data_IF_384205353936
#
_entry.id   IF_384205353936
#
_cell.length_a   1.000
_cell.length_b   1.000
_cell.length_c   1.000
_cell.angle_alpha   90.00
_cell.angle_beta   90.00
_cell.angle_gamma   90.00
#
_symmetry.space_group_name_H-M   'P 1'
#
loop_
_entity.id
_entity.type
_entity.pdbx_description
1 polymer ?
#
# COMPACT_ATOMS: atom_id res chain seq x y z
N UNK A 1 27.77 -42.58 17.64
CA UNK A 1 27.05 -41.69 18.21
C UNK A 1 27.21 -40.33 18.47
N UNK A 2 27.22 -39.74 17.34
CA UNK A 2 27.51 -37.73 17.84
C UNK A 2 26.30 -37.01 17.50
N UNK A 3 26.41 -36.48 18.41
CA UNK A 3 25.41 -35.54 19.05
C UNK A 3 25.53 -34.04 17.79
N UNK A 4 24.63 -34.24 17.06
CA UNK A 4 24.17 -33.08 16.15
C UNK A 4 23.53 -31.64 16.69
N UNK A 5 24.05 -31.09 17.44
CA UNK A 5 23.37 -30.02 17.78
C UNK A 5 23.41 -29.00 16.87
N UNK A 6 21.97 -28.90 16.50
CA UNK A 6 21.42 -27.71 15.12
C UNK A 6 22.42 -26.13 15.83
N UNK A 7 23.11 -26.22 14.82
CA UNK A 7 23.58 -24.85 13.99
C UNK A 7 22.49 -24.07 13.32
N UNK A 8 21.61 -23.87 13.70
CA UNK A 8 20.10 -23.20 12.90
C UNK A 8 20.11 -21.93 12.89
N UNK A 9 20.76 -21.13 14.22
CA UNK A 9 20.57 -19.52 14.29
C UNK A 9 22.30 -18.90 14.23
N UNK A 10 22.96 -18.65 13.38
CA UNK A 10 23.86 -18.23 13.18
C UNK A 10 23.81 -17.03 11.81
N UNK A 11 22.91 -16.04 11.84
CA UNK A 11 22.43 -14.93 10.96
C UNK A 11 23.91 -14.29 10.46
N UNK A 12 24.66 -14.50 9.92
CA UNK A 12 25.82 -13.82 9.40
C UNK A 12 24.74 -12.15 9.03
N UNK A 13 26.14 -11.27 9.80
CA UNK A 13 26.29 -9.66 9.35
C UNK A 13 25.67 -9.06 7.78
N UNK A 14 25.95 -9.92 7.08
CA UNK A 14 25.52 -9.92 5.15
C UNK A 14 24.66 -10.16 5.60
N UNK A 15 23.50 -11.31 6.23
CA UNK A 15 22.36 -11.56 5.68
C UNK A 15 21.24 -11.02 6.54
N UNK A 16 21.89 -10.36 7.96
CA UNK A 16 21.09 -9.09 8.46
C UNK A 16 21.00 -8.04 8.08
N UNK A 17 22.23 -7.85 7.04
CA UNK A 17 21.98 -6.49 6.21
C UNK A 17 21.10 -6.36 5.04
N UNK A 18 21.39 -7.87 4.41
CA UNK A 18 20.30 -7.85 3.20
C UNK A 18 18.88 -8.33 3.59
N UNK A 19 18.35 -8.39 5.03
CA UNK A 19 16.94 -8.59 5.75
C UNK A 19 16.38 -6.87 6.14
N UNK A 20 17.29 -6.14 6.43
CA UNK A 20 16.98 -5.11 6.91
C UNK A 20 16.73 -4.05 5.38
N UNK A 21 17.63 -4.18 4.35
CA UNK A 21 17.69 -3.75 3.79
C UNK A 21 16.03 -4.12 2.49
N UNK A 22 15.28 -5.75 2.72
CA UNK A 22 14.03 -6.17 2.23
C UNK A 22 12.65 -5.09 3.15
N UNK A 23 13.12 -5.26 4.19
CA UNK A 23 12.50 -4.92 5.39
C UNK A 23 12.20 -2.99 4.86
N UNK A 24 13.32 -2.29 4.78
CA UNK A 24 13.46 -1.29 4.44
C UNK A 24 12.31 -0.64 3.37
N UNK A 25 12.97 -1.63 2.05
CA UNK A 25 12.08 -1.45 0.72
C UNK A 25 10.78 -1.96 0.64
N UNK A 26 10.37 -3.08 1.43
CA UNK A 26 8.40 -2.80 2.25
C UNK A 26 8.04 -1.94 2.81
N UNK A 27 8.36 -1.47 3.25
CA UNK A 27 8.18 -0.30 4.12
C UNK A 27 8.14 1.29 3.39
N UNK A 28 9.38 1.38 2.45
CA UNK A 28 9.19 2.61 1.70
C UNK A 28 7.85 1.94 0.10
N UNK A 29 7.63 0.33 0.14
CA UNK A 29 5.95 0.43 -1.26
C UNK A 29 4.90 0.87 0.16
N UNK A 30 5.06 0.27 0.84
CA UNK A 30 3.14 0.66 1.88
C UNK A 30 3.40 2.02 2.60
N UNK A 31 4.51 2.60 3.08
CA UNK A 31 4.06 3.83 3.86
C UNK A 31 5.29 5.09 3.14
N UNK A 32 6.12 4.81 2.32
CA UNK A 32 6.76 5.93 1.66
C UNK A 32 5.63 7.10 1.07
N UNK A 33 4.55 6.87 0.61
CA UNK A 33 3.63 7.41 -0.24
C UNK A 33 2.86 8.34 1.15
N UNK A 34 2.83 8.21 2.21
CA UNK A 34 2.60 8.64 3.69
C UNK A 34 3.32 9.94 3.49
N UNK A 35 2.42 10.79 4.72
CA UNK A 35 3.04 12.23 5.30
C UNK A 35 3.07 11.64 6.76
N UNK A 36 4.35 11.62 7.44
CA UNK A 36 4.69 11.23 8.76
C UNK A 36 3.71 12.16 9.44
N UNK A 37 4.25 13.16 9.16
CA UNK A 37 4.17 14.54 10.27
C UNK A 37 2.60 14.83 9.97
N UNK A 38 1.74 14.86 9.00
CA UNK A 38 0.41 16.25 8.92
C UNK A 38 -0.42 14.85 9.19
N UNK A 39 -1.27 15.16 9.94
CA UNK A 39 -2.57 14.13 9.81
C UNK A 39 -3.74 14.28 8.31
N UNK A 40 -3.93 12.97 7.76
CA UNK A 40 -5.03 13.32 6.56
C UNK A 40 -6.13 13.96 6.96
N UNK A 41 -6.87 14.07 8.08
CA UNK A 41 -8.25 14.27 8.28
C UNK A 41 -8.65 15.75 7.01
N UNK A 42 -7.62 16.33 6.99
CA UNK A 42 -7.88 17.26 6.33
C UNK A 42 -7.96 17.52 4.66
N UNK A 43 -7.20 16.34 4.38
CA UNK A 43 -7.64 15.82 3.26
C UNK A 43 -8.89 15.14 2.40
N UNK A 44 -9.41 15.16 3.45
CA UNK A 44 -10.69 14.53 3.12
C UNK A 44 -11.07 12.78 2.96
N UNK A 45 -11.62 12.26 2.29
CA UNK A 45 -11.47 10.84 1.95
C UNK A 45 -10.07 10.32 0.69
N UNK A 46 -9.62 10.26 1.65
CA UNK A 46 -8.11 9.56 0.28
C UNK A 46 -8.81 8.64 -0.47
N UNK A 47 -7.78 8.95 -1.73
CA UNK A 47 -8.25 7.66 -2.81
C UNK A 47 -7.47 6.44 -2.08
N UNK A 48 -6.31 6.28 -1.90
CA UNK A 48 -5.63 5.26 -1.02
C UNK A 48 -5.13 5.74 0.16
N UNK A 49 -4.72 5.28 0.99
CA UNK A 49 -4.01 5.28 2.22
C UNK A 49 -3.46 4.19 3.21
N UNK A 50 -1.99 4.81 3.23
CA UNK A 50 -1.71 3.58 4.53
C UNK A 50 -2.73 3.88 6.11
N UNK A 51 -3.23 2.89 6.33
CA UNK A 51 -4.12 3.14 7.55
C UNK A 51 -3.43 1.89 9.12
N UNK A 52 -3.85 2.53 9.94
CA UNK A 52 -3.73 1.58 11.51
C UNK A 52 -5.09 1.90 11.90
N UNK A 53 -5.50 0.52 12.68
CA UNK A 53 -6.64 0.64 13.95
C UNK A 53 -6.03 0.56 15.04
N UNK A 54 -6.50 1.04 16.03
CA UNK A 54 -6.13 1.09 17.22
C UNK A 54 -7.06 0.40 17.89
N UNK A 55 -6.20 -0.72 18.65
CA UNK A 55 -6.92 -1.92 19.68
C UNK A 55 -7.22 -1.19 20.83
N UNK A 56 -6.46 -0.37 21.53
CA UNK A 56 -6.39 0.60 22.65
C UNK A 56 -7.48 1.70 22.98
N UNK A 57 -7.66 2.12 21.66
CA UNK A 57 -8.65 3.45 21.52
C UNK A 57 -10.22 2.64 21.18
N UNK A 58 -9.86 2.12 20.14
CA UNK A 58 -11.09 1.61 19.99
C UNK A 58 -11.26 0.16 20.19
N UNK A 59 -12.19 -0.05 20.84
CA UNK A 59 -12.62 -1.45 21.27
C UNK A 59 -13.45 -2.34 19.88
N UNK A 60 -14.01 -1.81 19.24
CA UNK A 60 -15.37 -2.35 18.54
C UNK A 60 -14.51 -2.69 17.26
N UNK A 61 -13.41 -1.97 16.89
CA UNK A 61 -12.67 -2.48 16.13
C UNK A 61 -13.36 -1.48 14.45
N UNK A 62 -14.16 -0.16 14.13
CA UNK A 62 -14.60 0.36 13.71
C UNK A 62 -13.35 1.69 13.20
N UNK A 63 -12.68 1.87 13.98
CA UNK A 63 -11.92 3.18 13.52
C UNK A 63 -10.67 2.78 12.57
N UNK A 64 -10.26 3.96 11.79
CA UNK A 64 -9.26 3.89 10.94
C UNK A 64 -8.24 5.46 11.17
N UNK A 65 -6.92 4.79 11.71
CA UNK A 65 -6.10 6.38 11.75
C UNK A 65 -4.99 6.19 10.54
N UNK A 66 -4.47 7.81 10.40
CA UNK A 66 -3.69 7.84 9.20
C UNK A 66 -2.08 7.36 9.48
N UNK A 67 -1.40 7.37 9.15
CA UNK A 67 0.27 6.93 9.26
C UNK A 67 0.92 8.24 10.15
N UNK A 68 0.45 9.42 10.43
CA UNK A 68 1.40 10.34 11.10
C UNK A 68 0.65 9.93 12.36
N UNK A 69 -0.86 9.81 12.69
CA UNK A 69 -1.51 9.22 13.82
C UNK A 69 -0.28 8.49 14.44
N UNK A 70 -0.71 7.11 13.68
CA UNK A 70 -0.35 6.28 14.40
C UNK A 70 1.19 6.61 14.83
N UNK A 71 2.03 7.18 14.40
CA UNK A 71 3.61 7.79 15.15
C UNK A 71 2.96 9.04 16.32
N UNK A 72 2.43 9.89 16.44
CA UNK A 72 2.58 11.07 16.55
C UNK A 72 1.52 10.64 18.25
N UNK A 73 0.81 10.25 18.10
CA UNK A 73 -0.61 9.77 18.36
C UNK A 73 -0.52 9.01 19.30
N UNK A 74 -0.33 7.27 18.43
CA UNK A 74 -0.75 6.17 19.10
C UNK A 74 0.42 5.50 19.23
N UNK A 75 1.87 5.88 19.16
CA UNK A 75 3.17 5.06 19.15
C UNK A 75 2.73 3.90 20.10
N UNK A 76 2.48 4.29 21.50
CA UNK A 76 2.64 3.02 22.66
C UNK A 76 1.12 2.65 22.63
N UNK A 77 0.31 2.27 21.90
CA UNK A 77 -0.78 1.81 21.68
C UNK A 77 -1.08 0.62 21.03
N UNK A 78 -1.61 -0.41 21.22
CA UNK A 78 -1.89 -1.63 20.51
C UNK A 78 -2.48 -1.43 19.36
N UNK A 79 -1.53 -0.99 17.89
CA UNK A 79 -1.94 -1.23 16.45
C UNK A 79 -2.01 -2.08 15.60
N UNK A 80 -2.88 -2.09 14.96
CA UNK A 80 -2.97 -3.42 13.65
C UNK A 80 -2.75 -2.42 12.31
N UNK A 81 -1.51 -3.28 11.53
CA UNK A 81 -1.03 -2.40 10.06
C UNK A 81 -2.11 -2.88 9.54
N UNK A 82 -2.98 -2.02 8.68
CA UNK A 82 -4.19 -2.33 7.91
C UNK A 82 -3.57 -2.39 5.99
N UNK A 83 -2.67 -1.82 6.02
CA UNK A 83 -2.02 -1.58 4.66
C UNK A 83 -2.33 -0.82 4.00
N UNK A 84 -2.89 -0.21 2.92
CA UNK A 84 -3.75 0.29 2.16
C UNK A 84 -4.82 0.49 1.93
N UNK A 85 -5.79 1.03 2.29
CA UNK A 85 -7.10 1.19 1.75
C UNK A 85 -7.41 2.84 1.52
N UNK A 86 -8.72 2.24 0.50
CA UNK A 86 -9.69 3.04 -0.42
C UNK A 86 -10.45 3.86 0.07
N UNK A 87 -10.73 5.45 -0.14
CA UNK A 87 -11.85 6.06 0.35
C UNK A 87 -11.81 6.65 2.33
N UNK A 88 -10.78 6.30 2.96
CA UNK A 88 -10.88 6.58 4.28
C UNK A 88 -10.32 7.82 4.90
N UNK A 89 -11.08 8.53 5.60
CA UNK A 89 -10.68 9.35 6.34
C UNK A 89 -10.58 9.48 7.05
N UNK A 90 -9.26 9.79 8.20
CA UNK A 90 -8.39 9.88 9.64
C UNK A 90 -9.78 9.66 10.53
N UNK A 91 -9.79 9.01 11.64
CA UNK A 91 -10.80 8.66 12.56
C UNK A 91 -10.59 9.42 13.90
N UNK A 92 -8.59 9.27 13.88
CA UNK A 92 -8.22 9.84 15.16
C UNK A 92 -8.98 10.85 15.88
N UNK A 93 -8.93 10.53 16.67
CA UNK A 93 -9.51 11.45 17.87
C UNK A 93 -11.07 12.36 17.66
N UNK A 94 -11.95 11.22 17.00
CA UNK A 94 -13.24 11.72 17.21
C UNK A 94 -14.06 10.45 17.94
N UNK A 95 -15.38 10.52 17.88
CA UNK A 95 -15.75 10.47 19.34
C UNK A 95 -15.86 8.80 19.37
N UNK A 96 -15.31 8.05 18.51
CA UNK A 96 -14.79 6.76 18.87
C UNK A 96 -13.69 5.88 19.77
N UNK A 97 -13.17 7.46 19.60
CA UNK A 97 -11.64 7.18 20.92
C UNK A 97 -11.96 7.48 21.97
N UNK A 98 -13.07 7.58 22.83
CA UNK A 98 -13.40 7.17 23.99
C UNK A 98 -12.83 8.70 24.84
N UNK A 99 -12.55 9.91 24.11
CA UNK A 99 -12.25 11.67 24.55
C UNK A 99 -10.69 11.41 24.84
N UNK A 100 -10.18 10.48 23.86
CA UNK A 100 -8.69 10.42 23.45
C UNK A 100 -8.80 11.55 22.04
N UNK A 101 -7.97 12.84 22.14
CA UNK A 101 -7.86 13.89 21.21
C UNK A 101 -6.66 13.31 20.22
N UNK A 102 -6.90 14.06 18.96
CA UNK A 102 -5.66 14.12 17.92
C UNK A 102 -5.21 15.40 18.41
N UNK A 103 -3.80 14.96 18.28
CA UNK A 103 -2.96 16.08 18.50
C UNK A 103 -2.37 16.78 17.24
N UNK A 104 -2.41 15.76 15.86
CA UNK A 104 -2.14 16.90 14.59
C UNK A 104 -3.20 17.85 14.19
N UNK A 105 -4.67 17.44 14.56
CA UNK A 105 -5.16 18.37 14.02
C UNK A 105 -6.61 18.23 15.08
N UNK A 106 -7.09 19.22 15.63
CA UNK A 106 -7.96 19.76 16.28
C UNK A 106 -9.54 19.88 15.29
N UNK A 107 -10.56 19.76 16.06
CA UNK A 107 -11.88 20.27 15.65
C UNK A 107 -12.62 19.66 14.69
N UNK A 108 -12.41 18.04 14.91
CA UNK A 108 -12.87 16.76 13.43
C UNK A 108 -14.29 16.53 14.31
N UNK A 109 -15.14 16.04 12.97
CA UNK A 109 -16.85 15.74 12.60
C UNK A 109 -16.71 14.81 13.82
N UNK A 110 -17.74 14.49 14.49
CA UNK A 110 -17.58 13.18 15.58
C UNK A 110 -17.81 12.13 14.91
N UNK A 111 -17.71 11.75 13.48
CA UNK A 111 -17.75 10.61 12.97
C UNK A 111 -17.81 10.80 11.37
N UNK A 112 -17.11 10.34 10.89
CA UNK A 112 -16.86 10.20 9.43
C UNK A 112 -17.56 8.90 8.47
N UNK A 113 -18.98 9.59 8.28
CA UNK A 113 -20.01 9.12 8.05
C UNK A 113 -19.54 8.54 6.31
N UNK A 114 -18.60 8.22 5.69
CA UNK A 114 -18.37 7.50 4.26
C UNK A 114 -17.38 6.36 4.60
N UNK A 115 -17.06 6.48 5.52
CA UNK A 115 -15.73 5.55 6.08
C UNK A 115 -16.42 3.85 6.31
N UNK A 116 -16.05 3.04 5.63
CA UNK A 116 -16.58 1.91 5.52
C UNK A 116 -15.50 0.97 6.53
N UNK A 117 -15.60 -0.53 7.57
CA UNK A 117 -14.83 -0.93 8.05
C UNK A 117 -15.20 -2.44 7.59
N UNK A 118 -14.23 -3.40 7.14
CA UNK A 118 -14.56 -4.86 7.18
C UNK A 118 -13.74 -5.33 8.70
N UNK A 119 -13.96 -6.37 8.92
CA UNK A 119 -13.16 -7.29 9.79
C UNK A 119 -11.94 -6.83 10.32
N UNK A 120 -10.88 -6.35 9.15
CA UNK A 120 -9.76 -6.33 9.42
C UNK A 120 -8.95 -5.39 10.65
N UNK A 121 -10.18 -4.44 10.87
CA UNK A 121 -10.41 -2.93 11.71
C UNK A 121 -9.83 -4.03 13.01
N UNK A 122 -10.37 -5.49 13.31
CA UNK A 122 -10.73 -5.93 14.49
C UNK A 122 -8.97 -6.85 14.63
N UNK A 123 -8.70 -6.95 13.73
CA UNK A 123 -7.78 -7.51 13.33
C UNK A 123 -7.76 -9.13 13.12
N UNK A 124 -9.20 -9.51 12.17
CA UNK A 124 -9.58 -10.30 11.84
C UNK A 124 -9.39 -10.44 9.70
N UNK A 125 -9.14 -11.46 9.81
CA UNK A 125 -8.94 -11.57 7.77
C UNK A 125 -9.65 -13.21 8.06
N UNK A 126 -9.62 -13.14 6.21
CA UNK A 126 -10.33 -14.33 5.43
C UNK A 126 -11.75 -14.60 6.15
N UNK A 127 -12.49 -15.60 5.08
CA UNK A 127 -13.59 -16.02 5.51
C UNK A 127 -13.13 -16.99 7.02
N UNK A 128 -12.21 -17.26 7.53
CA UNK A 128 -12.25 -18.02 8.54
C UNK A 128 -12.26 -16.84 9.60
N UNK A 129 -12.27 -15.64 9.75
CA UNK A 129 -12.13 -14.73 10.92
C UNK A 129 -11.24 -15.07 11.55
N UNK A 130 -9.54 -15.15 11.34
CA UNK A 130 -8.59 -15.60 12.12
C UNK A 130 -7.71 -14.56 12.35
N UNK A 131 -6.55 -14.32 13.37
CA UNK A 131 -5.91 -13.31 13.46
C UNK A 131 -4.89 -13.37 12.44
N UNK A 132 -4.15 -12.06 12.12
CA UNK A 132 -2.52 -12.54 11.80
C UNK A 132 -1.87 -11.61 12.29
N UNK A 133 -0.34 -12.21 12.42
CA UNK A 133 -0.05 -13.42 12.66
C UNK A 133 -0.72 -14.06 13.53
N UNK A 134 -1.52 -15.42 13.28
CA UNK A 134 -2.27 -16.73 14.02
C UNK A 134 -1.23 -17.51 14.67
N UNK A 135 -1.27 -17.20 16.01
CA UNK A 135 -0.26 -18.46 16.99
C UNK A 135 -1.11 -19.55 16.85
N UNK A 136 -2.10 -19.80 16.29
CA UNK A 136 -2.55 -21.07 16.40
C UNK A 136 -2.23 -21.85 15.25
N UNK A 137 -1.73 -20.97 14.06
CA UNK A 137 -1.68 -21.43 12.62
C UNK A 137 -0.30 -22.31 12.39
N UNK A 138 0.02 -23.36 12.08
CA UNK A 138 1.60 -24.01 11.70
C UNK A 138 1.84 -24.15 10.55
N UNK A 139 0.73 -23.41 9.34
CA UNK A 139 0.96 -23.54 7.92
C UNK A 139 0.96 -22.01 7.33
N UNK A 140 2.22 -21.63 7.07
CA UNK A 140 2.57 -20.78 6.57
C UNK A 140 2.02 -20.70 5.14
N UNK A 141 1.09 -19.45 4.91
CA UNK A 141 0.10 -19.68 3.56
C UNK A 141 0.21 -17.53 3.13
N UNK A 142 0.12 -17.94 2.10
CA UNK A 142 0.45 -16.47 1.46
C UNK A 142 -1.07 -15.80 1.37
N UNK A 143 -0.84 -14.46 1.98
CA UNK A 143 -2.24 -13.88 2.44
C UNK A 143 -2.74 -13.11 0.95
N UNK A 144 -3.56 -13.12 0.31
CA UNK A 144 -3.54 -12.25 -1.28
C UNK A 144 -5.26 -11.05 -0.77
N UNK A 145 -4.53 -9.55 -1.00
CA UNK A 145 -5.51 -9.11 -0.60
C UNK A 145 -6.67 -9.06 -2.24
N UNK A 146 -7.69 -8.59 -1.66
CA UNK A 146 -8.76 -8.93 -2.70
C UNK A 146 -9.48 -7.28 -3.12
N UNK A 147 -8.88 -6.91 -4.46
CA UNK A 147 -9.44 -5.58 -5.17
C UNK A 147 -10.61 -5.39 -4.58
N UNK A 148 -11.55 -5.83 -4.62
CA UNK A 148 -12.90 -5.41 -4.55
C UNK A 148 -13.70 -4.68 -3.50
N UNK A 149 -13.03 -5.95 -2.03
CA UNK A 149 -13.47 -5.69 -0.69
C UNK A 149 -12.36 -5.47 0.20
N UNK A 150 -11.15 -5.36 -0.55
CA UNK A 150 -10.18 -4.49 0.25
C UNK A 150 -9.75 -5.68 1.43
N UNK A 151 -11.06 -6.90 1.79
CA UNK A 151 -10.19 -8.04 2.84
C UNK A 151 -8.92 -8.96 2.06
N UNK A 152 -8.40 -9.73 3.22
CA UNK A 152 -7.34 -10.31 2.77
C UNK A 152 -7.50 -12.06 3.07
N UNK A 153 -7.19 -13.02 1.91
CA UNK A 153 -7.72 -13.92 2.28
C UNK A 153 -6.48 -15.24 2.28
N UNK A 154 -6.65 -15.75 2.96
CA UNK A 154 -5.72 -17.11 2.80
C UNK A 154 -5.71 -17.81 1.08
N UNK A 155 -4.43 -17.77 0.88
CA UNK A 155 -4.75 -18.77 -0.59
C UNK A 155 -5.33 -20.23 -0.73
N UNK A 156 -5.77 -20.40 0.33
CA UNK A 156 -6.41 -22.30 0.16
C UNK A 156 -7.74 -21.88 0.57
N UNK A 157 -8.18 -20.51 0.64
CA UNK A 157 -9.67 -20.28 0.95
C UNK A 157 -10.42 -19.54 0.05
N UNK A 158 -9.38 -19.42 -1.46
CA UNK A 158 -9.71 -18.68 -2.93
C UNK A 158 -10.78 -19.82 -3.65
N UNK A 159 -10.71 -21.17 -2.71
CA UNK A 159 -11.67 -22.11 -4.22
C UNK A 159 -11.08 -22.33 -5.51
N UNK A 160 -9.76 -21.61 -5.65
CA UNK A 160 -9.11 -22.13 -7.00
C UNK A 160 -8.08 -22.15 -6.75
N UNK A 161 -7.23 -22.69 -7.37
CA UNK A 161 -5.52 -23.02 -7.46
C UNK A 161 -5.07 -21.82 -7.91
N UNK A 162 -3.73 -21.05 -7.54
CA UNK A 162 -2.88 -20.00 -7.60
C UNK A 162 -2.60 -20.16 -8.71
N UNK A 163 -2.68 -18.69 -9.49
CA UNK A 163 -2.25 -19.26 -10.82
C UNK A 163 -0.43 -18.96 -10.26
N UNK A 164 0.52 -19.49 -11.81
CA UNK A 164 2.05 -18.71 -11.26
C UNK A 164 1.59 -17.33 -11.15
N UNK A 165 1.11 -16.33 -12.24
CA UNK A 165 1.35 -15.40 -12.00
C UNK A 165 0.38 -14.57 -12.07
N UNK A 166 -0.18 -13.40 -11.20
CA UNK A 166 -1.12 -12.21 -11.76
C UNK A 166 -0.84 -11.11 -11.12
N UNK A 167 -2.09 -10.20 -11.65
CA UNK A 167 -1.50 -9.05 -10.85
C UNK A 167 -2.52 -8.37 -9.60
N UNK A 168 -3.90 -9.18 -10.02
CA UNK A 168 -4.97 -8.78 -9.39
C UNK A 168 -5.65 -9.69 -8.95
N UNK A 169 -6.36 -10.06 -7.51
CA UNK A 169 -7.38 -10.92 -7.11
C UNK A 169 -8.84 -10.40 -7.32
N UNK A 170 -9.80 -11.22 -7.29
CA UNK A 170 -11.03 -10.80 -7.18
C UNK A 170 -11.67 -11.86 -6.24
N UNK A 171 -11.79 -11.95 -4.88
CA UNK A 171 -12.35 -13.01 -4.29
C UNK A 171 -13.93 -13.59 -4.86
N UNK A 172 -13.96 -14.80 -4.17
CA UNK A 172 -15.34 -15.99 -4.56
C UNK A 172 -16.47 -14.90 -4.30
N UNK A 173 -16.28 -14.45 -2.93
CA UNK A 173 -17.80 -13.28 -2.82
C UNK A 173 -17.82 -12.46 -3.53
N UNK A 174 -16.70 -11.05 -3.61
CA UNK A 174 -16.93 -10.59 -4.55
C UNK A 174 -17.33 -11.07 -6.23
N UNK A 175 -16.68 -11.90 -6.58
CA UNK A 175 -16.69 -12.11 -8.20
C UNK A 175 -18.40 -13.05 -7.94
N UNK A 176 -19.14 -13.80 -6.79
CA UNK A 176 -20.53 -13.63 -6.72
C UNK A 176 -21.37 -12.52 -6.49
N UNK A 177 -20.65 -11.65 -6.07
CA UNK A 177 -21.51 -10.04 -5.82
C UNK A 177 -21.13 -9.40 -7.18
N UNK A 178 -20.70 -9.86 -8.34
CA UNK A 178 -20.51 -8.28 -9.18
C UNK A 178 -20.11 -9.42 -10.47
N UNK A 179 -21.20 -10.36 -10.59
CA UNK A 179 -21.27 -11.46 -11.43
C UNK A 179 -20.82 -11.12 -13.10
N UNK A 180 -20.87 -9.78 -13.74
CA UNK A 180 -20.75 -9.01 -14.80
C UNK A 180 -19.36 -9.47 -15.31
N UNK A 181 -18.09 -9.61 -13.91
CA UNK A 181 -17.11 -9.41 -14.07
C UNK A 181 -16.41 -10.69 -15.20
N UNK A 182 -17.60 -11.93 -14.45
CA UNK A 182 -17.12 -13.21 -15.65
C UNK A 182 -16.86 -12.81 -16.65
N UNK A 183 -17.71 -12.12 -17.59
CA UNK A 183 -17.61 -11.63 -18.99
C UNK A 183 -16.12 -11.69 -19.37
N UNK A 184 -15.84 -10.35 -18.70
CA UNK A 184 -14.39 -9.70 -18.96
C UNK A 184 -13.15 -10.99 -18.48
N UNK A 185 -13.72 -11.96 -17.22
CA UNK A 185 -12.76 -13.04 -17.06
C UNK A 185 -12.55 -14.05 -18.11
N UNK A 186 -13.38 -14.11 -18.74
CA UNK A 186 -13.39 -15.15 -19.55
C UNK A 186 -13.37 -14.65 -20.82
N UNK A 187 -13.09 -13.30 -21.14
CA UNK A 187 -12.17 -12.78 -22.18
C UNK A 187 -10.84 -13.03 -22.27
N UNK A 188 -10.14 -12.53 -20.79
CA UNK A 188 -9.06 -12.97 -21.04
C UNK A 188 -8.50 -14.08 -20.82
N UNK A 189 -9.80 -15.12 -20.55
CA UNK A 189 -8.94 -16.75 -20.68
C UNK A 189 -9.16 -17.21 -21.94
N UNK A 190 -9.83 -16.50 -22.67
CA UNK A 190 -10.01 -17.07 -23.79
C UNK A 190 -9.05 -16.15 -25.38
N UNK A 191 -8.07 -15.38 -24.35
CA UNK A 191 -7.68 -14.80 -25.75
C UNK A 191 -6.22 -15.44 -26.18
N UNK A 192 -5.54 -15.99 -27.15
CA UNK A 192 -4.32 -16.12 -27.45
C UNK A 192 -3.48 -15.33 -26.59
N UNK A 193 -2.16 -15.86 -26.07
CA UNK A 193 -1.00 -15.37 -25.68
C UNK A 193 -0.16 -14.87 -26.74
N UNK A 194 -0.83 -13.23 -27.05
CA UNK A 194 0.20 -12.16 -27.98
C UNK A 194 1.18 -11.71 -26.97
N UNK A 195 2.29 -12.23 -27.02
CA UNK A 195 3.67 -12.14 -26.75
C UNK A 195 3.52 -10.37 -27.40
N UNK A 196 3.54 -9.66 -26.15
CA UNK A 196 3.71 -8.00 -26.67
C UNK A 196 5.27 -7.47 -27.08
N UNK A 197 5.01 -7.14 -28.32
CA UNK A 197 6.26 -6.96 -29.13
C UNK A 197 5.77 -5.18 -29.04
N UNK A 198 6.59 -4.86 -28.14
CA UNK A 198 6.86 -3.27 -27.94
C UNK A 198 6.87 -2.33 -29.30
N UNK A 199 6.07 -1.85 -30.13
CA UNK A 199 6.35 -0.58 -31.33
C UNK A 199 6.02 1.04 -30.48
N UNK A 200 6.89 1.53 -30.29
CA UNK A 200 6.30 2.94 -30.24
C UNK A 200 5.93 3.58 -30.71
N UNK A 201 5.24 5.14 -30.82
CA UNK A 201 5.18 6.49 -31.17
C UNK A 201 4.59 6.70 -32.63
N UNK A 202 3.96 7.54 -32.94
CA UNK A 202 3.73 9.00 -32.64
C UNK A 202 2.56 9.49 -33.00
N UNK A 203 1.33 10.16 -32.62
CA UNK A 203 0.78 11.35 -33.30
C UNK A 203 -0.12 11.62 -34.35
N UNK A 204 -1.35 12.33 -33.83
CA UNK A 204 -1.74 13.52 -34.21
C UNK A 204 -3.29 14.09 -33.45
N UNK A 205 -2.98 15.51 -33.04
CA UNK A 205 -4.15 15.85 -32.22
C UNK A 205 -4.84 16.12 -33.16
N UNK A 206 -6.58 17.20 -32.33
CA UNK A 206 -7.26 17.80 -32.66
C UNK A 206 -8.24 18.69 -31.48
N UNK A 207 -7.99 19.64 -31.22
CA UNK A 207 -9.06 20.39 -30.26
C UNK A 207 -10.55 19.82 -30.88
N UNK A 208 -11.68 20.42 -29.81
CA UNK A 208 -12.50 21.51 -30.29
C UNK A 208 -13.01 21.42 -28.58
N UNK A 209 -13.40 22.30 -27.79
CA UNK A 209 -14.23 22.73 -26.55
C UNK A 209 -15.45 22.69 -27.29
N UNK A 210 -16.26 21.92 -26.39
CA UNK A 210 -18.11 22.57 -26.28
C UNK A 210 -18.76 22.16 -24.78
N UNK A 211 -18.69 23.40 -23.57
CA UNK A 211 -19.60 23.88 -22.87
C UNK A 211 -20.29 23.74 -23.39
N UNK A 212 -21.50 22.65 -22.89
CA UNK A 212 -22.72 23.18 -22.79
C UNK A 212 -23.66 22.88 -21.64
N UNK A 213 -23.89 23.27 -21.41
CA UNK A 213 -25.39 23.52 -20.38
C UNK A 213 -26.88 23.48 -20.98
N UNK A 214 -27.64 22.93 -20.30
CA UNK A 214 -28.47 22.98 -19.86
C UNK A 214 -29.80 21.44 -19.89
N UNK A 215 -31.01 21.64 -18.97
CA UNK A 215 -32.08 20.29 -18.81
C UNK A 215 -32.74 20.33 -19.98
N UNK A 216 -33.10 19.16 -20.59
CA UNK A 216 -33.87 19.22 -21.49
C UNK A 216 -34.50 17.86 -21.36
N UNK A 217 -36.06 17.89 -21.31
CA UNK A 217 -37.23 16.69 -20.69
C UNK A 217 -37.15 15.61 -22.20
N UNK A 218 -36.43 14.69 -22.47
CA UNK A 218 -36.47 13.69 -23.78
C UNK A 218 -37.91 13.00 -23.49
N UNK A 219 -38.59 12.61 -24.95
CA UNK A 219 -39.56 11.68 -24.89
C UNK A 219 -38.99 10.25 -25.04
N UNK A 220 -39.99 9.56 -24.28
CA UNK A 220 -40.06 7.71 -24.20
C UNK A 220 -39.28 7.19 -25.44
N UNK A 221 -39.70 7.65 -26.78
CA UNK A 221 -39.20 6.94 -27.85
C UNK A 221 -37.87 7.17 -28.30
N UNK A 222 -37.56 8.21 -28.20
CA UNK A 222 -36.13 8.58 -27.72
C UNK A 222 -34.84 8.19 -27.43
N UNK A 223 -35.37 7.98 -25.72
CA UNK A 223 -34.92 7.19 -24.84
C UNK A 223 -34.21 5.99 -24.94
N UNK A 224 -35.43 5.26 -25.69
CA UNK A 224 -35.45 3.92 -26.72
C UNK A 224 -34.36 3.64 -27.59
N UNK A 225 -33.81 4.41 -28.41
CA UNK A 225 -33.67 4.28 -29.67
C UNK A 225 -32.21 4.54 -28.67
N UNK A 226 -31.67 5.50 -27.89
CA UNK A 226 -30.27 6.63 -27.28
C UNK A 226 -29.96 4.83 -26.70
N UNK A 227 -30.56 4.02 -25.82
CA UNK A 227 -30.46 3.13 -25.13
C UNK A 227 -30.12 1.77 -25.92
N UNK A 228 -30.49 1.24 -26.76
CA UNK A 228 -30.24 0.24 -28.48
C UNK A 228 -29.19 0.86 -28.94
N UNK A 229 -28.80 2.38 -29.49
CA UNK A 229 -27.27 2.27 -29.90
C UNK A 229 -26.26 2.17 -28.58
N UNK A 230 -26.54 2.52 -27.39
CA UNK A 230 -25.35 2.28 -26.27
C UNK A 230 -25.27 0.99 -26.44
N UNK A 231 -26.14 0.06 -25.82
CA UNK A 231 -26.24 -1.16 -26.24
C UNK A 231 -25.32 -1.99 -27.12
N UNK A 232 -25.60 -1.63 -28.30
CA UNK A 232 -24.61 -2.48 -29.61
C UNK A 232 -22.98 -1.34 -29.52
N UNK A 233 -22.60 -0.64 -28.86
CA UNK A 233 -21.66 -0.18 -28.18
C UNK A 233 -20.81 -0.30 -27.10
N UNK A 234 -21.36 -0.98 -26.20
CA UNK A 234 -21.30 -1.31 -24.88
C UNK A 234 -20.37 -2.85 -24.77
N UNK A 235 -19.11 -2.50 -24.70
CA UNK A 235 -18.43 -3.89 -24.40
C UNK A 235 -18.58 -4.89 -23.14
N UNK A 236 -19.22 -4.50 -22.85
CA UNK A 236 -20.01 -5.28 -21.31
C UNK A 236 -20.84 -6.66 -22.07
N UNK A 237 -22.19 -5.78 -22.86
CA UNK A 237 -23.08 -6.33 -23.66
C UNK A 237 -22.67 -6.78 -24.50
N UNK A 238 -21.63 -6.90 -25.67
CA UNK A 238 -21.08 -7.38 -26.75
C UNK A 238 -20.75 -9.01 -25.92
N UNK A 239 -20.07 -8.65 -24.55
CA UNK A 239 -19.01 -10.09 -24.35
C UNK A 239 -20.44 -10.66 -23.47
N UNK A 240 -21.18 -10.47 -22.80
CA UNK A 240 -22.83 -11.35 -22.38
C UNK A 240 -23.08 -11.41 -23.90
N UNK A 241 -23.62 -11.39 -25.01
CA UNK A 241 -23.88 -12.09 -26.18
C UNK A 241 -22.46 -12.78 -27.10
N UNK A 242 -21.65 -12.73 -26.34
CA UNK A 242 -20.36 -14.05 -27.02
C UNK A 242 -20.48 -14.86 -26.25
N UNK A 243 -20.95 -14.83 -24.76
CA UNK A 243 -20.91 -15.82 -23.77
C UNK A 243 -22.20 -15.66 -22.98
N UNK A 244 -23.00 -16.29 -23.97
CA UNK A 244 -24.22 -16.54 -23.96
C UNK A 244 -24.37 -17.56 -22.36
N UNK A 245 -24.05 -18.68 -22.58
CA UNK A 245 -24.07 -19.77 -21.96
C UNK A 245 -23.15 -19.70 -20.80
N UNK A 246 -22.25 -18.61 -20.09
CA UNK A 246 -21.92 -18.64 -18.71
C UNK A 246 -23.02 -18.72 -17.85
N UNK A 247 -22.98 -20.13 -17.37
CA UNK A 247 -24.34 -20.33 -16.37
C UNK A 247 -23.56 -19.66 -14.85
N UNK A 248 -24.76 -19.59 -14.13
CA UNK A 248 -24.30 -19.07 -12.44
C UNK A 248 -22.59 -20.01 -12.60
N UNK A 249 -21.42 -18.78 -12.41
CA UNK A 249 -20.19 -19.17 -11.90
C UNK A 249 -20.54 -19.76 -10.60
N UNK A 250 -19.80 -21.16 -10.18
CA UNK A 250 -19.45 -22.05 -9.23
C UNK A 250 -19.16 -20.88 -8.21
N UNK A 251 -19.89 -20.46 -7.05
CA UNK A 251 -20.03 -19.85 -6.05
C UNK A 251 -18.73 -19.89 -5.50
N UNK A 252 -17.64 -21.14 -5.54
CA UNK A 252 -16.38 -21.01 -4.79
C UNK A 252 -14.90 -20.66 -5.88
N UNK A 253 -15.11 -19.96 -7.05
CA UNK A 253 -14.13 -19.38 -7.51
C UNK A 253 -14.10 -18.06 -7.99
N UNK A 254 -12.75 -17.56 -7.23
CA UNK A 254 -12.06 -16.27 -7.65
C UNK A 254 -11.41 -15.92 -8.79
N UNK A 255 -11.56 -14.85 -9.16
CA UNK A 255 -10.67 -14.55 -10.63
C UNK A 255 -9.38 -13.73 -10.20
N UNK A 256 -8.39 -14.44 -11.26
CA UNK A 256 -7.16 -13.60 -10.69
C UNK A 256 -6.42 -12.79 -12.21
N UNK A 257 -6.69 -11.93 -12.50
CA UNK A 257 -6.09 -10.75 -13.11
C UNK A 257 -5.01 -10.52 -13.90
N UNK A 258 -4.39 -10.54 -15.54
CA UNK A 258 -3.51 -9.95 -15.57
C UNK A 258 -3.14 -8.32 -15.73
N UNK A 259 -2.15 -7.75 -16.00
CA UNK A 259 -1.79 -6.64 -16.26
C UNK A 259 -2.90 -5.89 -17.00
N UNK A 260 -3.23 -4.85 -16.81
CA UNK A 260 -4.31 -4.31 -17.89
C UNK A 260 -5.45 -4.61 -18.02
N UNK A 261 -6.75 -5.13 -17.06
CA UNK A 261 -7.45 -5.64 -17.57
C UNK A 261 -8.50 -4.66 -16.42
N UNK A 262 -8.59 -3.56 -15.87
CA UNK A 262 -8.71 -2.75 -15.66
C UNK A 262 -9.27 -1.44 -16.54
N UNK A 263 -8.38 -1.53 -17.75
CA UNK A 263 -8.30 -0.80 -18.82
C UNK A 263 -8.91 -1.61 -20.04
N UNK A 264 -9.37 -3.15 -19.45
CA UNK A 264 -10.23 -3.51 -20.62
C UNK A 264 -11.52 -3.51 -20.51
N UNK A 265 -11.79 -3.11 -18.73
CA UNK A 265 -13.65 -2.86 -18.68
C UNK A 265 -14.00 -1.20 -19.56
N UNK A 266 -15.38 -1.94 -19.92
CA UNK A 266 -16.45 -1.06 -20.25
C UNK A 266 -16.24 0.73 -19.73
N UNK A 267 -15.85 1.67 -20.42
CA UNK A 267 -16.35 2.89 -19.51
C UNK A 267 -17.24 3.47 -19.86
N UNK A 268 -18.53 2.77 -20.83
CA UNK A 268 -19.73 3.46 -21.78
C UNK A 268 -20.27 3.98 -20.52
N UNK A 269 -21.28 4.93 -20.04
CA UNK A 269 -22.05 5.57 -19.29
C UNK A 269 -23.02 4.60 -18.25
N UNK A 270 -23.56 3.42 -19.17
CA UNK A 270 -24.42 2.39 -18.78
C UNK A 270 -23.69 1.62 -17.78
N UNK A 271 -22.39 1.51 -17.94
CA UNK A 271 -21.33 0.33 -17.55
C UNK A 271 -20.87 1.60 -15.81
N UNK A 272 -20.50 2.94 -16.61
CA UNK A 272 -20.26 3.66 -15.22
C UNK A 272 -21.27 3.77 -14.30
N UNK A 273 -22.72 3.66 -14.34
CA UNK A 273 -23.84 3.69 -13.88
C UNK A 273 -23.96 2.56 -12.94
N UNK A 274 -23.77 1.18 -13.75
CA UNK A 274 -23.19 0.40 -13.28
C UNK A 274 -22.20 -0.14 -12.05
N UNK A 275 -21.42 0.44 -12.15
CA UNK A 275 -19.86 0.24 -11.33
C UNK A 275 -20.25 1.63 -10.07
N UNK A 276 -21.37 2.58 -10.31
CA UNK A 276 -21.85 3.43 -9.34
C UNK A 276 -22.82 2.60 -8.30
N UNK A 277 -23.39 1.97 -8.97
CA UNK A 277 -24.77 1.56 -8.04
C UNK A 277 -24.36 0.06 -7.56
N UNK A 278 -22.79 -0.47 -7.97
CA UNK A 278 -22.41 -1.51 -7.08
C UNK A 278 -21.52 -0.68 -6.29
N UNK A 279 -21.53 0.60 -6.02
CA UNK A 279 -20.54 1.04 -5.10
C UNK A 279 -18.96 0.76 -5.53
N UNK A 280 -18.55 0.70 -6.67
CA UNK A 280 -17.29 -0.27 -7.23
C UNK A 280 -16.78 0.86 -8.29
N UNK A 281 -16.62 2.37 -8.32
CA UNK A 281 -16.17 2.59 -9.40
C UNK A 281 -14.53 2.99 -9.76
N UNK A 282 -14.27 2.52 -8.95
CA UNK A 282 -13.01 2.56 -8.57
C UNK A 282 -11.99 1.30 -9.16
N UNK A 283 -13.09 0.43 -9.98
CA UNK A 283 -12.66 -1.36 -10.37
C UNK A 283 -12.04 -0.09 -11.99
N UNK A 284 -12.25 0.47 -12.40
CA UNK A 284 -11.16 0.80 -14.15
C UNK A 284 -10.58 1.82 -14.17
N UNK A 285 -9.80 2.26 -12.00
CA UNK A 285 -9.08 3.32 -12.53
C UNK A 285 -7.74 2.34 -11.54
N UNK A 286 -6.79 2.62 -12.76
CA UNK A 286 -5.57 2.17 -12.47
C UNK A 286 -4.47 2.49 -11.89
N UNK A 287 -5.15 4.05 -11.19
CA UNK A 287 -4.21 4.88 -10.10
C UNK A 287 -4.88 4.36 -8.66
N UNK A 288 -5.90 3.20 -8.75
CA UNK A 288 -6.35 2.80 -7.42
C UNK A 288 -5.21 1.61 -7.01
N UNK A 289 -4.60 0.99 -7.64
CA UNK A 289 -4.21 -0.81 -7.46
C UNK A 289 -2.72 -0.21 -6.40
N UNK A 290 -2.89 -1.31 -5.89
CA UNK A 290 -1.69 -1.35 -4.62
C UNK A 290 -0.55 -0.92 -5.45
N UNK A 291 0.20 -1.18 -6.02
CA UNK A 291 1.34 -1.16 -7.01
C UNK A 291 1.12 0.28 -7.39
N UNK A 292 0.36 0.77 -7.97
CA UNK A 292 0.08 2.18 -8.27
C UNK A 292 0.72 3.64 -6.76
N UNK A 293 0.54 3.33 -5.90
CA UNK A 293 -0.01 3.43 -4.47
C UNK A 293 2.12 3.41 -4.16
N UNK A 294 2.34 2.20 -4.54
CA UNK A 294 3.77 1.65 -3.85
C UNK A 294 5.12 2.48 -4.59
N UNK A 295 4.60 2.63 -5.93
CA UNK A 295 5.32 3.13 -6.73
C UNK A 295 5.27 5.00 -6.51
N UNK A 296 4.58 5.21 -5.94
CA UNK A 296 4.93 6.44 -5.70
C UNK A 296 5.41 6.96 -4.32
N UNK A 297 5.33 5.81 -3.42
CA UNK A 297 5.93 5.79 -2.32
C UNK A 297 7.54 5.54 -2.51
N UNK A 298 8.11 4.35 -3.63
CA UNK A 298 9.45 4.70 -4.33
C UNK A 298 9.86 6.03 -4.92
N UNK A 299 8.69 6.02 -5.59
CA UNK A 299 9.73 7.59 -6.48
C UNK A 299 9.82 8.53 -5.44
N UNK A 300 8.98 8.71 -4.64
CA UNK A 300 9.34 9.99 -3.31
C UNK A 300 10.62 9.77 -2.93
N UNK A 301 11.00 8.27 -2.21
CA UNK A 301 12.18 7.88 -1.84
C UNK A 301 13.19 7.93 -2.55
N UNK A 302 13.02 7.62 -4.08
CA UNK A 302 14.30 8.33 -5.38
C UNK A 302 14.48 9.44 -5.40
N UNK A 303 13.18 10.07 -5.38
CA UNK A 303 13.94 11.65 -5.01
C UNK A 303 14.18 12.23 -4.56
N UNK A 304 14.09 12.12 -2.94
CA UNK A 304 14.93 12.25 -1.64
C UNK A 304 16.32 12.22 -1.70
N UNK A 305 16.56 11.03 -1.92
CA UNK A 305 17.93 10.33 -2.39
C UNK A 305 18.77 11.22 -3.32
N UNK A 306 18.38 11.58 -4.67
CA UNK A 306 18.80 12.71 -5.48
C UNK A 306 18.69 13.86 -5.05
N UNK A 307 17.71 14.11 -4.08
CA UNK A 307 18.15 15.86 -3.81
C UNK A 307 19.21 15.23 -2.41
N UNK A 308 19.23 14.37 -1.80
CA UNK A 308 20.59 14.49 -1.14
C UNK A 308 21.66 14.20 -1.72
N UNK A 309 21.60 13.63 -2.60
CA UNK A 309 23.12 13.41 -3.53
C UNK A 309 23.10 15.04 -4.06
N UNK A 310 22.14 15.19 -4.91
CA UNK A 310 22.37 16.72 -5.43
C UNK A 310 23.38 18.06 -4.43
N UNK A 311 22.36 18.00 -2.99
CA UNK A 311 22.92 19.09 -1.96
C UNK A 311 23.79 18.45 -1.76
N UNK A 312 25.03 17.25 -1.50
CA UNK A 312 26.04 16.62 -0.95
C UNK A 312 27.21 17.49 -1.89
N UNK A 313 26.69 17.17 -3.33
CA UNK A 313 27.70 17.54 -4.45
C UNK A 313 27.87 18.93 -4.69
N UNK A 314 26.91 19.80 -4.29
CA UNK A 314 27.38 20.72 -4.04
C UNK A 314 27.50 21.57 -3.03
N UNK A 315 27.84 21.08 -1.86
CA UNK A 315 28.84 21.11 -0.84
C UNK A 315 30.22 21.38 -0.93
N UNK A 316 31.19 22.48 -0.58
CA UNK A 316 32.57 22.88 -0.76
C UNK A 316 33.09 21.20 -0.54
N UNK A 317 34.29 20.73 -1.43
CA UNK A 317 35.07 19.52 -1.30
C UNK A 317 35.49 19.26 0.27
N UNK A 318 35.46 19.83 1.53
CA UNK A 318 36.23 20.07 1.99
C UNK A 318 34.89 19.25 3.77
N UNK A 319 33.34 20.07 3.06
CA UNK A 319 32.48 19.81 4.13
C UNK A 319 32.10 18.14 3.40
N UNK A 320 32.24 17.89 2.04
CA UNK A 320 31.79 16.33 1.34
C UNK A 320 32.87 15.43 2.18
N UNK A 321 34.03 15.88 2.52
CA UNK A 321 35.42 14.70 2.76
C UNK A 321 34.60 14.65 4.15
N UNK A 322 34.89 15.81 4.97
CA UNK A 322 33.82 15.94 6.33
C UNK A 322 32.48 14.60 7.03
N UNK A 323 31.92 15.23 5.61
CA UNK A 323 30.30 14.21 5.85
C UNK A 323 30.83 13.05 5.99
N UNK A 324 31.60 12.52 4.68
CA UNK A 324 31.78 10.88 4.22
C UNK A 324 32.84 10.18 5.34
N UNK A 325 33.96 11.24 5.90
CA UNK A 325 34.60 10.38 7.17
C UNK A 325 33.83 10.56 8.14
N UNK A 326 32.65 11.38 8.54
CA UNK A 326 31.92 11.37 9.53
C UNK A 326 31.07 10.15 9.73
N UNK A 327 30.65 9.67 8.63
CA UNK A 327 29.45 8.79 8.08
C UNK A 327 30.18 7.57 8.09
N UNK A 328 31.24 7.06 7.92
CA UNK A 328 32.38 6.30 7.71
C UNK A 328 32.66 5.80 9.27
N UNK A 329 32.88 6.41 9.84
CA UNK A 329 33.08 6.52 11.68
C UNK A 329 31.73 6.54 12.49
N UNK A 330 30.53 6.66 12.10
CA UNK A 330 29.42 6.48 12.54
C UNK A 330 29.25 4.69 12.35
N UNK A 331 29.31 4.37 10.90
CA UNK A 331 29.17 2.90 10.39
C UNK A 331 30.02 2.18 11.01
N UNK A 332 31.23 2.43 11.25
CA UNK A 332 32.15 1.05 11.37
C UNK A 332 32.31 0.93 13.14
N UNK A 333 31.84 2.17 13.43
CA UNK A 333 31.75 2.64 15.07
C UNK A 333 30.24 1.80 15.73
N UNK A 334 29.43 1.68 15.01
CA UNK A 334 28.14 1.27 15.61
C UNK A 334 28.17 -0.29 14.86
N UNK A 335 29.23 -0.62 13.69
CA UNK A 335 29.35 -2.18 13.45
C UNK A 335 30.00 -2.95 14.74
N UNK A 336 31.04 -2.10 15.01
CA UNK A 336 31.70 -2.68 15.93
C UNK A 336 31.10 -2.81 17.72
N UNK A 337 30.39 -1.48 17.74
CA UNK A 337 29.48 -1.99 18.91
C UNK A 337 28.42 -2.88 18.93
N UNK A 338 27.98 -3.15 17.90
CA UNK A 338 27.03 -4.17 17.74
C UNK A 338 27.17 -5.70 17.99
N UNK A 339 28.78 -5.88 17.33
CA UNK A 339 29.51 -6.83 17.53
C UNK A 339 30.24 -7.85 18.68
N UNK A 340 30.04 -6.53 20.32
CA UNK A 340 30.20 -6.60 21.10
C UNK A 340 29.51 -6.86 22.22
N UNK A 341 28.54 -7.75 21.24
CA UNK A 341 27.07 -8.03 22.30
C UNK A 341 27.34 -9.32 22.30
N UNK A 342 27.55 -10.50 23.24
CA UNK A 342 26.86 -12.00 22.92
C UNK A 342 25.19 -11.85 22.59
N UNK A 343 25.28 -13.39 22.33
CA UNK A 343 24.50 -13.98 22.11
C UNK A 343 23.18 -13.73 22.79
N UNK A 344 21.95 -13.46 22.70
CA UNK A 344 20.95 -12.79 24.24
C UNK A 344 21.12 -12.02 24.81
N UNK A 345 21.77 -11.06 24.80
CA UNK A 345 21.94 -9.80 25.91
C UNK A 345 20.92 -8.88 24.80
N UNK A 346 19.76 -8.71 26.13
CA UNK A 346 19.47 -7.35 25.49
C UNK A 346 19.99 -5.80 25.59
N UNK A 347 19.91 -5.08 25.08
CA UNK A 347 20.75 -3.81 24.71
C UNK A 347 19.62 -2.61 25.07
N UNK A 348 20.33 -2.20 26.26
CA UNK A 348 19.42 -0.65 26.61
C UNK A 348 19.81 0.26 26.31
N UNK A 349 19.47 1.00 26.68
CA UNK A 349 19.12 2.46 26.85
C UNK A 349 20.49 2.87 26.83
N UNK A 350 21.30 2.95 27.83
CA UNK A 350 22.22 3.01 28.71
C UNK A 350 23.88 2.77 27.97
N UNK A 351 23.72 1.51 27.22
CA UNK A 351 24.60 1.33 26.46
C UNK A 351 24.43 2.16 24.76
N UNK A 352 23.59 2.09 24.48
CA UNK A 352 23.46 3.31 23.30
C UNK A 352 23.81 4.60 23.73
N UNK A 353 23.62 5.03 24.89
CA UNK A 353 23.93 6.55 25.16
C UNK A 353 25.72 6.62 25.49
N UNK A 354 25.68 5.62 25.85
CA UNK A 354 27.53 5.23 26.21
C UNK A 354 28.10 5.20 24.59
N UNK A 355 27.65 4.78 23.88
CA UNK A 355 28.06 4.72 22.13
C UNK A 355 28.50 5.91 21.95
N UNK A 356 27.02 6.88 22.12
CA UNK A 356 27.14 8.27 20.86
C UNK A 356 27.85 9.14 21.93
N UNK A 357 28.38 9.20 23.52
CA UNK A 357 29.30 9.69 24.42
C UNK A 357 30.57 9.54 24.04
N UNK A 358 30.92 8.03 23.72
CA UNK A 358 32.83 8.03 23.18
C UNK A 358 32.56 8.22 21.61
N UNK A 359 31.23 8.47 20.81
CA UNK A 359 31.64 9.02 19.46
C UNK A 359 31.56 10.85 19.39
N UNK A 360 31.26 10.97 20.46
CA UNK A 360 31.33 12.93 20.97
C UNK A 360 32.82 12.69 21.27
N UNK A 361 32.95 12.52 22.19
CA UNK A 361 34.57 12.56 22.78
C UNK A 361 35.40 12.41 21.34
N UNK A 362 35.24 11.60 20.84
CA UNK A 362 36.81 11.16 19.90
C UNK A 362 36.10 12.07 18.98
N UNK A 363 34.90 13.03 18.36
CA UNK A 363 35.35 13.87 17.33
C UNK A 363 35.60 15.00 18.52
N UNK A 364 35.30 15.56 19.29
CA UNK A 364 35.63 16.55 20.49
C UNK A 364 37.45 16.57 20.56
N UNK A 365 37.89 15.57 20.42
CA UNK A 365 39.32 14.90 20.67
C UNK A 365 40.08 15.16 19.48
N UNK A 366 39.39 15.42 18.56
CA UNK A 366 40.27 15.97 16.90
C UNK A 366 40.23 17.27 16.64
N UNK A 367 39.22 17.89 16.93
CA UNK A 367 38.64 19.41 16.68
C UNK A 367 40.01 19.80 17.81
N UNK A 368 40.22 19.77 19.16
CA UNK A 368 40.99 20.10 19.84
C UNK A 368 42.63 20.05 19.46
N UNK A 369 42.58 19.22 18.37
CA UNK A 369 44.27 19.07 18.01
C UNK A 369 44.48 19.35 16.71
N UNK A 370 43.48 20.70 16.00
CA UNK A 370 44.10 21.20 15.27
C UNK A 370 45.24 22.12 15.15
N UNK A 371 46.30 21.93 14.89
CA UNK A 371 47.43 23.02 14.77
C UNK A 371 47.15 24.02 14.57
N UNK A 372 47.38 25.47 15.11
CA UNK A 372 47.14 26.64 14.12
C UNK A 372 47.75 26.81 13.04
N UNK A 373 46.55 26.97 11.78
CA UNK A 373 47.07 27.26 10.32
C UNK A 373 48.48 28.26 10.31
N UNK A 374 49.71 27.64 10.63
CA UNK A 374 51.04 28.43 10.32
C UNK A 374 51.23 27.90 9.04
N UNK A 375 50.77 28.10 7.52
CA UNK A 375 51.32 28.75 6.20
C UNK A 375 51.07 29.69 5.47
N UNK A 376 51.85 30.49 5.31
CA UNK A 376 52.38 31.66 4.33
C UNK A 376 52.33 31.54 3.09
#
# INVERSE_FOLDING_TARGET
MSDCHDDEDIITVEDAVYEMDAQVEESIAILGASDSDNCTYSLGYMERQALFACKTCDLKGDAGICYACSLTCHQEHDLIELYTKRNIRCDCGNSKFNGFECSLIKNKDLLNEKNAYNHNYKGLYCTCDRPYPDPEEEIEDEMIQCVACEDWYHSRHLGSLLPAEFHEMVCYLCVAKYNFLQYYYNEQVNTPDIDVVSVDKEKESKNTDSHFSLSDTLTNEEKQNKIKKNEEMCKLEKLKHQFVNLGNIDKNVSFYWNDGWRSSLCNCAMCLELYEKNSIPFIIKESDTITFYENKGKEKADNLLKDAANKISSMPIVQQVELARGYQELKSGLQNFLRNFPPNQIVKKEDVESFFEELNERKRRRVTNIPPNNCR
#
